data_IF_624284345026
#
_entry.id   IF_624284345026
#
_cell.length_a   1.000
_cell.length_b   1.000
_cell.length_c   1.000
_cell.angle_alpha   90.00
_cell.angle_beta   90.00
_cell.angle_gamma   90.00
#
_symmetry.space_group_name_H-M   'P 1'
#
loop_
_entity.id
_entity.type
_entity.pdbx_description
1 polymer ?
#
# COMPACT_ATOMS: atom_id res chain seq x y z
N UNK A 1 -6.44 10.15 3.02
CA UNK A 1 -7.55 9.46 3.32
C UNK A 1 -7.49 8.26 3.33
N UNK A 2 -7.82 7.20 3.88
CA UNK A 2 -7.35 5.45 3.20
C UNK A 2 -8.55 5.07 2.64
N UNK A 3 -8.59 4.32 1.64
CA UNK A 3 -9.10 3.74 0.85
C UNK A 3 -8.83 1.40 0.74
N UNK A 4 -9.96 1.14 0.47
CA UNK A 4 -9.36 -0.67 0.80
C UNK A 4 -10.01 -0.81 -1.12
N UNK A 5 -9.00 -1.17 -1.76
CA UNK A 5 -9.38 -1.72 -3.08
C UNK A 5 -10.67 -3.27 -3.35
N UNK A 6 -11.74 -2.88 -3.85
CA UNK A 6 -12.60 -3.91 -3.86
C UNK A 6 -13.38 -3.81 -5.27
N UNK A 7 -14.21 -4.97 -5.56
CA UNK A 7 -15.06 -4.53 -6.01
C UNK A 7 -14.57 -5.02 -8.00
N UNK A 8 -13.13 -5.08 -8.10
CA UNK A 8 -12.28 -5.75 -9.13
C UNK A 8 -12.96 -7.34 -9.76
N UNK A 9 -13.67 -7.03 -11.03
CA UNK A 9 -14.10 -8.50 -11.22
C UNK A 9 -12.99 -9.45 -12.13
N UNK A 10 -13.11 -10.61 -11.11
CA UNK A 10 -12.11 -11.65 -11.61
C UNK A 10 -11.75 -11.84 -12.97
N UNK A 11 -12.53 -11.08 -14.02
CA UNK A 11 -12.29 -11.36 -15.30
C UNK A 11 -10.36 -10.69 -15.69
N UNK A 12 -10.99 -9.35 -14.81
CA UNK A 12 -9.58 -8.21 -14.93
C UNK A 12 -8.42 -8.45 -13.72
N UNK A 13 -8.67 -9.22 -12.87
CA UNK A 13 -7.62 -9.66 -11.76
C UNK A 13 -6.54 -10.56 -12.38
N UNK A 14 -6.92 -11.15 -13.06
CA UNK A 14 -6.02 -11.62 -14.14
C UNK A 14 -5.11 -10.83 -15.41
N UNK A 15 -6.05 -9.56 -15.49
CA UNK A 15 -4.57 -8.89 -15.87
C UNK A 15 -3.75 -8.13 -15.08
N UNK A 16 -2.67 -7.93 -15.94
CA UNK A 16 -1.69 -6.87 -14.50
C UNK A 16 -1.57 -5.81 -14.51
N UNK A 17 -3.08 -5.98 -13.39
CA UNK A 17 -3.76 -4.43 -12.47
C UNK A 17 -2.60 -4.16 -12.08
N UNK A 18 -1.99 -2.66 -11.29
CA UNK A 18 -1.14 -2.52 -10.65
C UNK A 18 -1.46 -2.52 -9.14
N UNK A 19 -2.66 -2.94 -8.70
CA UNK A 19 -3.46 -3.29 -7.50
C UNK A 19 -4.35 -4.18 -7.81
N UNK A 20 -4.94 -5.19 -6.43
CA UNK A 20 -5.93 -6.28 -6.64
C UNK A 20 -7.12 -6.08 -5.14
N UNK A 21 -7.47 -6.86 -5.22
CA UNK A 21 -8.83 -6.78 -4.32
C UNK A 21 -8.37 -6.51 -2.54
N UNK A 22 -8.29 -6.32 -1.86
CA UNK A 22 -7.76 -6.13 -0.73
C UNK A 22 -6.98 -5.36 -0.42
N UNK A 23 -6.25 -5.03 -1.58
CA UNK A 23 -4.57 -3.37 -1.34
C UNK A 23 -5.56 -1.97 -0.69
N UNK A 24 -4.28 -1.75 0.21
CA UNK A 24 -5.02 -0.51 0.94
C UNK A 24 -4.20 0.69 0.26
N UNK A 25 -4.82 1.45 0.27
CA UNK A 25 -3.95 2.50 -0.55
C UNK A 25 -4.56 4.15 -0.09
N UNK A 26 -3.67 4.67 -0.17
CA UNK A 26 -4.28 6.68 0.73
C UNK A 26 -4.40 7.08 -0.73
N UNK A 27 -5.64 7.77 -0.78
CA UNK A 27 -6.41 8.93 -1.42
C UNK A 27 -5.78 10.38 -1.33
N UNK A 28 -4.89 10.63 -2.23
CA UNK A 28 -4.07 11.78 -2.10
C UNK A 28 -5.18 13.08 -2.74
N UNK A 29 -5.79 12.77 -3.62
CA UNK A 29 -6.35 14.22 -4.33
C UNK A 29 -7.95 13.86 -3.81
N UNK A 30 -8.51 13.69 -2.50
CA UNK A 30 -9.78 14.18 -1.78
C UNK A 30 -10.08 15.36 -1.98
N UNK A 31 -11.09 15.43 -1.66
CA UNK A 31 -11.93 16.79 -1.36
C UNK A 31 -11.80 16.91 0.35
N UNK A 32 -11.35 17.93 0.81
CA UNK A 32 -11.75 18.24 2.18
C UNK A 32 -12.94 17.11 2.96
N UNK A 33 -13.76 17.48 2.45
CA UNK A 33 -15.33 17.21 2.75
C UNK A 33 -15.02 15.72 3.39
N UNK A 34 -13.62 14.68 2.61
CA UNK A 34 -14.09 13.52 3.13
C UNK A 34 -13.16 13.32 4.47
N UNK A 35 -12.61 14.44 5.20
CA UNK A 35 -12.62 13.97 6.26
C UNK A 35 -13.48 14.64 7.44
N UNK A 36 -14.65 15.26 7.43
CA UNK A 36 -15.87 14.65 7.81
C UNK A 36 -16.35 13.38 8.82
N UNK A 37 -17.40 13.26 9.55
CA UNK A 37 -17.40 11.93 10.52
C UNK A 37 -18.10 11.15 9.51
N UNK A 38 -19.22 11.82 8.59
CA UNK A 38 -19.79 11.36 7.74
C UNK A 38 -19.92 11.76 6.33
N UNK A 39 -18.64 11.45 5.92
CA UNK A 39 -18.50 12.29 4.16
C UNK A 39 -18.74 11.77 2.89
N UNK A 40 -20.36 10.97 3.12
CA UNK A 40 -20.76 10.58 2.14
C UNK A 40 -20.24 9.38 1.20
N UNK A 41 -20.68 9.06 0.34
CA UNK A 41 -19.96 7.91 -1.52
C UNK A 41 -19.03 8.32 -1.46
N UNK A 42 -17.72 7.96 -2.07
CA UNK A 42 -16.75 8.33 -2.44
C UNK A 42 -17.53 8.99 -4.62
N UNK A 43 -16.83 9.84 -4.96
CA UNK A 43 -17.47 10.23 -6.52
C UNK A 43 -17.75 9.35 -7.76
N UNK A 44 -18.44 9.15 -8.37
CA UNK A 44 -19.16 8.52 -8.69
C UNK A 44 -18.65 8.95 -10.04
N UNK A 45 -17.98 7.29 -11.05
CA UNK A 45 -17.39 7.75 -12.64
C UNK A 45 -15.87 8.59 -12.55
N UNK A 46 -15.04 8.63 -11.36
CA UNK A 46 -13.94 9.16 -10.72
C UNK A 46 -12.86 8.31 -10.79
N UNK A 47 -11.32 9.22 -10.99
CA UNK A 47 -10.31 8.34 -10.98
C UNK A 47 -9.58 9.20 -9.64
N UNK A 48 -9.75 8.11 -8.99
CA UNK A 48 -8.91 8.84 -7.45
C UNK A 48 -6.90 8.21 -7.54
N UNK A 49 -6.34 9.26 -7.35
CA UNK A 49 -5.24 9.65 -7.67
C UNK A 49 -4.66 8.67 -5.83
N UNK A 50 -3.81 7.76 -5.79
CA UNK A 50 -3.78 7.02 -4.58
C UNK A 50 -1.96 6.61 -4.79
N UNK A 51 -2.05 6.42 -3.50
CA UNK A 51 -0.51 6.11 -3.11
C UNK A 51 -0.41 3.93 -2.32
N UNK A 52 0.38 3.68 -2.93
CA UNK A 52 0.30 2.19 -1.87
C UNK A 52 1.04 2.53 -1.15
N UNK A 53 1.26 1.03 -0.02
CA UNK A 53 2.31 1.45 1.11
C UNK A 53 3.63 1.72 0.67
N UNK A 54 4.14 1.04 -0.33
CA UNK A 54 5.77 1.68 -1.04
C UNK A 54 6.00 3.25 -1.52
N UNK A 55 4.53 3.83 -1.34
CA UNK A 55 4.95 5.01 -1.90
C UNK A 55 4.54 5.19 -3.38
N UNK A 56 4.10 4.08 -3.86
CA UNK A 56 3.78 3.91 -5.55
C UNK A 56 3.00 4.48 -5.79
N UNK A 57 2.50 5.58 -6.43
CA UNK A 57 1.54 6.48 -7.04
C UNK A 57 0.59 5.28 -8.13
N UNK A 58 -0.13 5.35 -8.06
CA UNK A 58 -1.23 4.78 -9.23
C UNK A 58 -3.16 5.28 -8.90
N UNK A 59 -3.51 5.18 -10.20
CA UNK A 59 -4.62 5.63 -10.42
C UNK A 59 -6.18 4.52 -9.95
N UNK A 60 -6.91 4.60 -9.36
CA UNK A 60 -7.82 3.62 -8.90
C UNK A 60 -9.56 4.10 -9.59
N UNK A 61 -9.93 3.54 -10.48
CA UNK A 61 -11.68 3.99 -10.54
C UNK A 61 -12.37 3.81 -9.23
N UNK A 62 -13.60 5.08 -9.35
CA UNK A 62 -13.83 4.75 -7.57
C UNK A 62 -14.94 3.91 -7.06
N UNK A 63 -15.18 3.20 -8.15
CA UNK A 63 -16.11 1.59 -7.76
C UNK A 63 -15.28 0.24 -7.50
N UNK A 64 -14.06 0.44 -7.52
CA UNK A 64 -13.04 0.03 -6.99
C UNK A 64 -12.58 0.38 -6.24
N UNK A 65 -12.96 1.20 -5.04
CA UNK A 65 -12.57 1.65 -3.94
C UNK A 65 -13.89 1.91 -3.20
N UNK A 66 -13.22 1.40 -1.70
CA UNK A 66 -14.35 1.85 -0.39
C UNK A 66 -13.42 2.74 0.43
N UNK A 67 -13.89 3.74 1.34
CA UNK A 67 -14.05 4.40 1.75
C UNK A 67 -13.84 3.59 3.46
N UNK A 68 -12.38 3.64 3.90
CA UNK A 68 -12.43 2.77 5.34
C UNK A 68 -12.90 4.07 6.54
N UNK A 69 -14.31 4.08 6.87
CA UNK A 69 -14.41 5.20 7.99
C UNK A 69 -14.58 4.39 8.79
N UNK A 70 -14.75 3.44 9.69
CA UNK A 70 -13.88 2.82 10.62
C UNK A 70 -12.97 2.67 11.15
N UNK A 71 -12.34 4.00 12.59
CA UNK A 71 -11.42 3.77 12.72
C UNK A 71 -10.71 2.69 13.21
N UNK A 72 -11.83 1.61 14.04
CA UNK A 72 -11.05 0.47 14.01
C UNK A 72 -10.81 -0.69 13.12
N UNK A 73 -11.47 -0.38 11.84
CA UNK A 73 -11.17 -1.09 10.73
C UNK A 73 -9.57 -0.37 10.02
N UNK A 74 -9.53 0.86 10.16
CA UNK A 74 -8.26 0.99 9.80
C UNK A 74 -7.28 0.72 11.24
N UNK A 75 -7.36 0.76 12.06
CA UNK A 75 -6.54 0.44 13.12
C UNK A 75 -5.89 -0.88 12.96
N UNK A 76 -6.47 -1.67 13.05
CA UNK A 76 -6.45 -3.43 12.43
C UNK A 76 -5.54 -3.26 11.10
N UNK A 77 -6.31 -2.57 9.78
CA UNK A 77 -5.38 -2.55 8.75
C UNK A 77 -3.73 -2.58 8.59
N UNK A 78 -3.54 -0.81 9.66
CA UNK A 78 -2.54 -0.26 9.74
C UNK A 78 -1.79 -0.91 10.76
N UNK A 79 -1.69 -2.28 11.74
CA UNK A 79 -1.48 -3.21 11.74
C UNK A 79 -0.51 -3.84 11.63
N UNK A 80 -1.27 -4.24 10.10
CA UNK A 80 -0.88 -5.15 9.50
C UNK A 80 0.22 -4.60 8.04
N UNK A 81 0.21 -3.20 7.95
CA UNK A 81 1.20 -2.18 6.85
C UNK A 81 2.41 -3.13 7.25
N UNK A 82 3.06 -3.30 5.64
CA UNK A 82 4.50 -3.98 5.67
C UNK A 82 5.25 -2.70 5.79
N UNK A 83 6.38 -3.29 6.43
CA UNK A 83 7.64 -2.53 7.00
C UNK A 83 8.24 -2.35 6.13
N UNK A 84 8.70 -3.28 4.89
CA UNK A 84 9.31 -3.67 3.92
C UNK A 84 9.22 -4.17 2.90
N UNK A 85 9.02 -3.93 1.81
CA UNK A 85 8.97 -4.83 0.32
C UNK A 85 10.25 -5.03 -0.38
N UNK A 86 10.24 -6.81 -1.04
CA UNK A 86 11.21 -6.90 -1.91
C UNK A 86 11.37 -6.56 -3.31
N UNK A 87 12.12 -5.14 -3.49
CA UNK A 87 11.86 -4.53 -5.02
C UNK A 87 11.87 -5.35 -6.50
N UNK A 88 12.95 -6.55 -6.33
CA UNK A 88 13.74 -7.16 -7.74
C UNK A 88 13.93 -8.42 -6.97
N UNK A 89 14.24 -9.13 -7.92
CA UNK A 89 14.99 -10.48 -8.14
C UNK A 89 16.63 -10.28 -7.91
N UNK A 90 17.13 -10.17 -6.91
CA UNK A 90 18.19 -9.52 -6.49
C UNK A 90 19.22 -11.22 -6.25
N UNK A 91 20.70 -11.05 -7.69
CA UNK A 91 21.55 -11.91 -7.15
C UNK A 91 22.58 -11.72 -6.54
N UNK A 92 22.27 -12.46 -5.53
CA UNK A 92 23.30 -12.47 -4.40
C UNK A 92 24.46 -12.88 -4.42
N UNK A 93 25.60 -12.12 -4.52
CA UNK A 93 27.15 -12.84 -4.25
C UNK A 93 26.75 -14.34 -3.54
N UNK A 94 25.95 -14.15 -2.33
CA UNK A 94 26.41 -15.02 -1.34
C UNK A 94 24.67 -15.58 -1.26
N UNK A 95 24.41 -16.34 -0.56
CA UNK A 95 23.10 -16.91 -0.07
C UNK A 95 22.66 -16.11 1.27
N UNK A 96 23.40 -15.08 1.97
CA UNK A 96 22.96 -14.45 2.75
C UNK A 96 22.27 -13.30 2.49
N UNK A 97 22.51 -12.24 1.52
CA UNK A 97 21.90 -11.09 1.01
C UNK A 97 20.88 -11.27 0.27
N UNK A 98 20.26 -10.26 0.93
CA UNK A 98 18.81 -10.01 0.16
C UNK A 98 18.37 -8.23 0.20
N UNK A 99 17.57 -7.84 -0.92
CA UNK A 99 17.69 -6.52 -1.37
C UNK A 99 16.43 -6.07 -0.65
N UNK A 100 15.91 -5.12 -0.04
CA UNK A 100 14.65 -4.32 0.81
C UNK A 100 14.94 -3.09 0.29
N UNK A 101 13.16 -2.92 -0.19
CA UNK A 101 12.98 -1.32 0.07
C UNK A 101 13.12 -1.11 1.53
N UNK A 102 13.44 0.40 1.99
CA UNK A 102 12.92 0.62 3.51
C UNK A 102 11.72 1.51 3.18
N UNK A 103 10.55 1.07 3.70
CA UNK A 103 9.20 2.02 3.32
C UNK A 103 9.44 2.93 5.05
N UNK A 104 9.47 4.08 4.80
CA UNK A 104 9.59 5.03 5.98
C UNK A 104 8.57 6.04 5.78
N UNK A 105 7.41 6.24 7.14
CA UNK A 105 7.06 7.28 6.88
C UNK A 105 7.27 8.85 7.04
N UNK A 106 8.58 9.07 7.23
CA UNK A 106 9.33 10.57 7.69
C UNK A 106 10.53 10.70 6.18
N UNK A 107 10.44 11.68 5.76
CA UNK A 107 11.54 12.06 4.47
C UNK A 107 12.68 12.03 5.19
N UNK A 108 13.20 11.04 5.17
CA UNK A 108 14.41 10.39 5.47
C UNK A 108 15.28 9.75 4.29
N UNK A 109 15.60 10.79 3.79
CA UNK A 109 16.59 10.59 2.64
C UNK A 109 17.91 10.31 2.92
N UNK A 110 18.01 9.28 3.56
CA UNK A 110 19.36 8.14 4.41
C UNK A 110 20.09 7.90 2.61
N UNK A 111 20.82 8.20 1.88
CA UNK A 111 21.75 8.03 1.35
C UNK A 111 22.60 7.18 2.43
N UNK A 112 22.16 5.63 2.77
CA UNK A 112 23.20 4.84 3.48
C UNK A 112 24.27 4.48 2.67
N UNK A 113 25.20 4.44 2.79
CA UNK A 113 26.67 3.97 3.01
C UNK A 113 27.29 3.00 4.23
N UNK A 114 27.14 2.02 3.86
CA UNK A 114 27.49 0.81 5.23
C UNK A 114 26.62 -0.47 5.17
N UNK A 115 27.06 -1.73 5.20
CA UNK A 115 26.20 -2.37 5.76
C UNK A 115 24.76 -2.54 6.53
N UNK A 116 23.71 -2.46 6.11
CA UNK A 116 22.89 -2.71 6.54
C UNK A 116 22.50 -3.99 7.43
N UNK A 117 22.76 -4.03 9.01
CA UNK A 117 23.00 -5.15 9.61
C UNK A 117 21.57 -4.88 10.15
N UNK A 118 19.98 -5.29 8.85
CA UNK A 118 19.10 -6.10 9.59
C UNK A 118 19.20 -6.74 10.54
N UNK A 119 18.88 -6.74 11.86
CA UNK A 119 19.47 -7.69 13.20
C UNK A 119 17.68 -8.51 13.12
N UNK A 120 17.02 -9.33 12.74
CA UNK A 120 15.69 -10.05 12.78
C UNK A 120 15.25 -9.49 11.34
N UNK A 121 14.81 -10.36 10.73
CA UNK A 121 13.82 -10.51 9.81
C UNK A 121 12.93 -11.16 10.27
N UNK A 122 12.07 -11.23 10.38
CA UNK A 122 10.95 -12.48 10.75
C UNK A 122 10.36 -12.78 9.70
N UNK A 123 10.22 -14.07 9.08
CA UNK A 123 9.72 -13.78 7.48
C UNK A 123 8.73 -15.55 8.04
N UNK A 124 7.53 -14.34 8.19
CA UNK A 124 6.60 -15.27 8.78
C UNK A 124 5.76 -16.17 7.52
N UNK A 125 6.73 -17.48 7.00
CA UNK A 125 5.81 -18.10 5.94
C UNK A 125 4.69 -18.83 6.47
N UNK A 126 3.70 -18.56 5.63
CA UNK A 126 2.58 -19.27 5.77
C UNK A 126 2.50 -20.12 4.79
N UNK A 127 2.28 -21.30 5.05
CA UNK A 127 2.56 -22.65 4.78
C UNK A 127 0.99 -23.26 4.44
#
# INVERSE_FOLDING_TARGET
>A
MWLMIENIPETQQSLTLEFKNGDIVRWLNYDPKYLEPNPGPLPDDELLECETWSGECLVVPSENARLISSKLELAQLLQHRPRAVVVEAFVGTSSEELSVKVISNAEISAVLFGPIVIQNIYLTYFI
#
